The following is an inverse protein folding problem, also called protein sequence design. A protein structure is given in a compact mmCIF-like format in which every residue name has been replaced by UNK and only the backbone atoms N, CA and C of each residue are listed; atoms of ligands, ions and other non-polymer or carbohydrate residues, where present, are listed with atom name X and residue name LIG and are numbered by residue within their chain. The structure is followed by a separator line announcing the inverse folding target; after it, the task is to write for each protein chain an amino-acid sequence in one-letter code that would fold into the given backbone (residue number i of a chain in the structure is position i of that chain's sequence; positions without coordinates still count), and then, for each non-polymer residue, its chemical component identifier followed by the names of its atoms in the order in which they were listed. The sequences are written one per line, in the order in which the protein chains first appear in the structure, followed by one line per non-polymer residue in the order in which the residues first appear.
data_IF_068833569036
#
_entry.id   IF_068833569036
#
_cell.length_a   1.000
_cell.length_b   1.000
_cell.length_c   1.000
_cell.angle_alpha   90.00
_cell.angle_beta   90.00
_cell.angle_gamma   90.00
#
_symmetry.space_group_name_H-M   'P 1'
#
loop_
_entity.id
_entity.type
_entity.pdbx_description
1 polymer ?
#
# COMPACT_ATOMS: atom_id res chain seq x y z
N UNK A 1 -12.24 -4.12 -4.36
CA UNK A 1 -11.06 -3.27 -4.29
C UNK A 1 -9.57 -4.03 -3.64
N UNK A 2 -8.47 -3.22 -4.16
CA UNK A 2 -7.25 -3.83 -3.48
C UNK A 2 -6.49 -2.84 -2.85
N UNK A 3 -5.93 -3.71 -1.99
CA UNK A 3 -4.85 -2.87 -1.04
C UNK A 3 -3.46 -3.65 -1.74
N UNK A 4 -2.49 -2.78 -2.07
CA UNK A 4 -1.79 -3.12 -2.84
C UNK A 4 -0.10 -2.27 -2.18
N UNK A 5 1.32 -3.08 -2.12
CA UNK A 5 2.51 -2.79 -1.88
C UNK A 5 2.72 -2.36 -3.64
N UNK A 6 3.38 -1.70 -3.85
CA UNK A 6 3.79 -1.39 -5.22
C UNK A 6 5.11 -0.79 -4.87
N UNK A 7 6.59 -1.07 -5.30
CA UNK A 7 7.51 -0.24 -4.97
C UNK A 7 9.02 -0.95 -6.06
N UNK A 8 10.19 -0.45 -5.93
CA UNK A 8 11.24 -0.71 -6.64
C UNK A 8 11.90 -1.66 -5.07
N UNK A 9 13.04 -2.71 -5.86
CA UNK A 9 13.67 -3.45 -4.76
C UNK A 9 14.51 -2.39 -3.91
N UNK A 10 14.42 -1.20 -3.66
CA UNK A 10 14.61 -0.35 -2.87
C UNK A 10 13.62 -0.11 -1.66
N UNK A 11 14.31 0.88 -1.09
CA UNK A 11 13.27 1.81 -0.03
C UNK A 11 12.25 2.75 -0.17
N UNK A 12 11.45 2.80 -1.27
CA UNK A 12 10.70 3.55 -2.02
C UNK A 12 9.40 2.16 -2.13
N UNK A 13 8.20 2.50 -1.09
CA UNK A 13 7.19 1.89 -1.13
C UNK A 13 6.29 2.55 -1.79
N UNK A 14 5.12 2.88 -2.64
CA UNK A 14 3.53 2.92 -2.53
C UNK A 14 2.45 2.11 -1.73
N UNK A 15 1.84 2.55 -0.66
CA UNK A 15 0.86 1.52 -0.62
C UNK A 15 -0.07 2.18 -0.71
N UNK A 16 -1.27 1.72 -1.25
CA UNK A 16 -2.51 2.62 -2.11
C UNK A 16 -3.99 1.09 -2.05
N UNK A 17 -5.19 1.72 -2.42
CA UNK A 17 -5.92 0.74 -3.30
C UNK A 17 -6.38 1.35 -4.43
N UNK A 18 -6.51 -0.11 -5.04
CA UNK A 18 -7.25 0.05 -6.69
C UNK A 18 -8.07 -1.35 -6.71
N UNK A 19 -8.59 -0.94 -7.83
CA UNK A 19 -9.99 -1.66 -8.35
C UNK A 19 -9.01 -2.71 -9.68
N UNK A 20 -7.71 -2.13 -9.97
CA UNK A 20 -6.86 -2.62 -11.13
C UNK A 20 -5.47 -2.39 -10.81
N UNK A 21 -4.81 -3.49 -9.80
CA UNK A 21 -3.48 -2.94 -9.75
C UNK A 21 -2.27 -2.92 -10.32
N UNK A 22 -2.64 -3.86 -11.47
CA UNK A 22 -1.83 -3.94 -13.18
C UNK A 22 -1.71 -2.49 -13.96
N UNK A 23 -3.31 -2.15 -13.78
CA UNK A 23 -2.95 -0.56 -14.41
C UNK A 23 -2.92 0.53 -13.53
N UNK A 24 -2.35 0.47 -12.02
CA UNK A 24 -2.01 1.47 -11.61
C UNK A 24 -0.56 1.27 -11.25
N UNK A 25 -0.09 -0.11 -11.64
CA UNK A 25 1.44 -0.29 -11.83
C UNK A 25 2.20 0.18 -13.24
N UNK A 26 1.55 0.12 -14.42
CA UNK A 26 1.66 0.77 -15.33
C UNK A 26 1.87 1.76 -15.41
N UNK A 27 0.56 2.77 -14.99
CA UNK A 27 0.57 4.43 -14.74
C UNK A 27 1.82 4.72 -13.54
N UNK A 28 1.90 4.19 -12.58
CA UNK A 28 3.00 4.59 -11.79
C UNK A 28 4.71 4.00 -12.28
N UNK A 29 4.92 2.92 -13.17
CA UNK A 29 6.01 3.07 -14.03
C UNK A 29 6.25 3.89 -14.75
N UNK A 30 5.46 4.79 -15.59
CA UNK A 30 5.48 6.09 -16.34
C UNK A 30 6.07 7.15 -15.52
N UNK A 31 7.73 7.54 -16.22
CA UNK A 31 8.26 8.36 -15.94
C UNK A 31 9.21 8.16 -14.67
N UNK A 32 8.79 6.97 -14.05
CA UNK A 32 9.45 6.66 -13.07
C UNK A 32 10.86 5.85 -13.17
N UNK A 33 12.19 6.25 -13.00
CA UNK A 33 13.54 5.71 -13.44
C UNK A 33 13.56 4.00 -13.00
N UNK A 34 13.01 4.01 -11.62
CA UNK A 34 12.72 2.67 -10.90
C UNK A 34 12.00 1.76 -11.57
N UNK A 35 12.77 0.53 -11.83
CA UNK A 35 11.54 -0.74 -11.90
C UNK A 35 10.76 -0.90 -11.31
N UNK A 36 9.40 -1.05 -11.09
CA UNK A 36 8.50 -1.27 -10.29
C UNK A 36 7.90 -2.49 -10.32
N UNK A 37 7.50 -3.32 -8.95
CA UNK A 37 6.58 -4.60 -8.83
C UNK A 37 5.36 -4.05 -7.95
N UNK A 38 4.14 -5.24 -8.24
CA UNK A 38 3.29 -5.23 -7.49
C UNK A 38 4.07 -6.27 -6.16
N UNK A 39 4.64 -6.19 -4.97
CA UNK A 39 5.36 -7.03 -3.75
C UNK A 39 4.17 -7.64 -3.64
N UNK A 40 2.93 -7.21 -2.97
CA UNK A 40 1.63 -8.09 -2.39
C UNK A 40 0.41 -6.76 -2.80
N UNK A 41 -0.61 -8.01 -2.79
CA UNK A 41 -2.31 -6.69 -2.65
C UNK A 41 -3.20 -8.19 -1.93
N UNK A 42 -3.87 -7.51 -2.02
CA UNK A 42 -5.07 -8.46 -0.82
C UNK A 42 -6.31 -7.57 -1.26
N UNK A 43 -7.20 -8.40 -1.37
CA UNK A 43 -8.75 -8.20 -1.57
C UNK A 43 -9.18 -7.15 -0.35
N UNK A 44 -10.27 -6.25 -0.26
CA UNK A 44 -10.94 -5.45 0.52
C UNK A 44 -12.08 -4.98 0.29
N UNK A 45 -13.07 -5.36 1.20
CA UNK A 45 -14.19 -4.71 0.94
C UNK A 45 -13.82 -3.07 0.71
N UNK A 46 -14.74 -2.75 -0.12
CA UNK A 46 -14.83 -1.78 -0.82
C UNK A 46 -15.81 -0.60 0.21
N UNK A 47 -16.23 -0.80 1.24
CA UNK A 47 -17.00 -0.13 2.61
C UNK A 47 -16.05 0.67 3.17
N UNK A 48 -14.97 -0.34 3.19
CA UNK A 48 -13.63 -0.18 4.64
C UNK A 48 -12.80 0.59 3.78
N UNK A 49 -12.28 0.87 2.65
CA UNK A 49 -10.98 1.15 1.67
C UNK A 49 -10.83 2.51 2.81
N UNK A 50 -11.46 3.41 2.77
CA UNK A 50 -10.93 4.94 2.81
C UNK A 50 -10.85 4.91 4.59
N UNK A 51 -11.73 4.26 5.28
CA UNK A 51 -10.97 4.00 6.78
C UNK A 51 -9.69 3.59 6.69
N UNK A 52 -9.68 2.47 6.09
CA UNK A 52 -7.94 1.28 6.14
C UNK A 52 -7.10 2.03 5.64
N UNK A 53 -7.03 3.36 4.54
CA UNK A 53 -5.87 3.99 4.04
C UNK A 53 -5.78 5.29 5.06
N UNK A 54 -6.96 5.00 5.39
CA UNK A 54 -6.39 6.74 6.69
C UNK A 54 -5.83 6.48 7.87
N UNK A 55 -6.20 4.67 8.22
CA UNK A 55 -5.35 4.12 9.28
C UNK A 55 -3.89 4.00 9.04
N UNK A 56 -3.32 3.67 7.73
CA UNK A 56 -2.27 2.48 7.32
C UNK A 56 -1.20 4.02 7.19
N UNK A 57 -2.00 5.39 6.38
CA UNK A 57 -0.77 6.30 6.12
C UNK A 57 -0.44 6.85 7.55
N UNK A 58 -1.60 6.79 8.36
CA UNK A 58 -1.17 7.79 9.83
C UNK A 58 -0.16 7.07 10.78
N UNK A 59 -0.50 5.60 10.50
CA UNK A 59 0.85 5.03 11.00
C UNK A 59 1.71 4.77 10.36
N UNK A 60 2.57 5.11 8.93
CA UNK A 60 3.30 4.85 8.71
C UNK A 60 3.31 6.86 8.20
N UNK A 61 3.14 7.76 8.72
CA UNK A 61 3.15 8.86 8.64
C UNK A 61 4.65 9.19 9.02
N UNK A 62 5.31 8.24 9.69
CA UNK A 62 6.95 9.27 9.85
C UNK A 62 7.21 8.38 9.20
N UNK A 63 7.43 7.66 7.84
CA UNK A 63 7.80 7.21 6.62
C UNK A 63 7.34 7.28 5.57
N UNK A 64 6.44 8.68 5.82
CA UNK A 64 6.15 9.18 4.34
C UNK A 64 7.14 10.09 3.88
N UNK A 65 7.42 9.95 2.54
CA UNK A 65 8.55 10.58 1.64
C UNK A 65 7.89 11.42 0.77
N UNK A 66 6.55 11.37 0.00
CA UNK A 66 5.60 12.38 -0.58
C UNK A 66 4.72 11.67 -0.90
N UNK A 67 3.30 12.24 -0.66
CA UNK A 67 2.27 11.33 -0.94
C UNK A 67 2.18 9.97 0.09
N UNK A 68 1.56 8.94 -0.97
CA UNK A 68 1.54 7.90 -0.50
C UNK A 68 2.73 6.93 -0.75
N UNK A 69 4.17 7.17 -0.86
CA UNK A 69 5.19 6.64 -0.66
C UNK A 69 6.17 7.03 0.44
N UNK A 70 6.40 5.86 0.54
CA UNK A 70 7.09 5.50 2.48
C UNK A 70 8.40 5.33 1.88
N UNK A 71 9.39 5.71 2.92
CA UNK A 71 10.66 4.97 3.25
C UNK A 71 10.96 3.66 4.03
N UNK A 72 10.84 2.43 3.46
CA UNK A 72 10.85 1.46 4.31
C UNK A 72 11.20 0.06 2.85
N UNK A 73 11.55 -1.07 3.64
CA UNK A 73 12.09 -1.29 2.50
C UNK A 73 10.71 -2.89 2.22
N UNK A 74 10.54 -3.43 1.08
CA UNK A 74 9.49 -3.82 0.63
C UNK A 74 8.89 -5.13 1.84
N UNK A 75 9.57 -5.62 2.29
CA UNK A 75 9.49 -6.79 2.93
C UNK A 75 9.00 -6.35 4.30
N UNK A 76 9.57 -4.88 4.98
CA UNK A 76 8.77 -4.73 6.02
C UNK A 76 7.22 -3.87 5.69
N UNK A 77 7.31 -3.54 4.64
CA UNK A 77 5.68 -2.82 4.13
C UNK A 77 5.03 -3.89 3.60
N UNK A 78 5.11 -5.23 3.03
CA UNK A 78 3.99 -6.49 2.56
C UNK A 78 4.64 -6.77 4.57
N UNK A 79 4.78 -7.18 5.29
CA UNK A 79 4.02 -7.20 7.02
C UNK A 79 3.34 -6.61 7.43
N UNK A 80 3.82 -5.29 7.33
CA UNK A 80 3.36 -4.31 8.32
C UNK A 80 1.67 -4.24 7.19
N UNK A 81 1.25 -4.75 6.31
CA UNK A 81 0.05 -4.63 5.79
C UNK A 81 -0.55 -5.92 5.93
N UNK A 82 0.10 -7.00 5.80
CA UNK A 82 -0.49 -8.36 6.55
C UNK A 82 -1.02 -8.25 7.84
N UNK A 83 -0.07 -7.74 8.85
CA UNK A 83 -0.71 -7.30 10.16
C UNK A 83 -1.93 -6.46 10.31
N UNK A 84 -1.68 -5.68 9.39
CA UNK A 84 -2.84 -4.17 9.53
C UNK A 84 -4.13 -4.92 9.19
N UNK A 85 -4.11 -5.82 7.88
CA UNK A 85 -5.19 -6.27 7.66
C UNK A 85 -5.91 -7.18 8.29
N UNK A 86 -5.19 -8.23 9.81
CA UNK A 86 -5.33 -9.20 10.51
C UNK A 86 -5.91 -8.28 11.90
N UNK A 87 -5.20 -7.29 11.96
CA UNK A 87 -5.43 -6.37 12.83
C UNK A 87 -7.27 -5.62 12.81
N UNK A 88 -7.38 -5.11 11.72
CA UNK A 88 -8.37 -3.92 11.18
C UNK A 88 -9.19 -4.41 10.88
N UNK A 89 -9.24 -5.70 9.73
CA UNK A 89 -10.82 -5.89 9.05
C UNK A 89 -11.99 -7.06 10.01
N UNK A 90 -11.45 -6.96 11.17
CA UNK A 90 -12.59 -7.80 12.18
C UNK A 90 -12.45 -6.93 12.75
N UNK A 91 -12.32 -5.58 12.90
CA UNK A 91 -12.85 -4.41 14.11
C UNK A 91 -13.66 -3.97 13.52
N UNK A 92 -14.60 -3.86 14.65
CA UNK A 92 -15.81 -3.52 14.36
C UNK A 92 -16.38 -2.12 14.09
N UNK A 93 -15.01 -1.01 14.50
CA UNK A 93 -15.06 -0.03 14.96
C UNK A 93 -14.55 0.73 13.84
N UNK A 94 -13.80 -0.32 12.96
CA UNK A 94 -13.37 0.74 11.94
C UNK A 94 -14.66 1.10 10.49
#
# INVERSE_FOLDING_TARGET
MWLYVIGSAGRRQKIGFSRDVNRRLRSLQTGNPAVLHIHHMEPVPADRVRVLERKLHRELNHKRLKGEWFDMGREDAVLFLQHAMIRWLDDPLI
#
